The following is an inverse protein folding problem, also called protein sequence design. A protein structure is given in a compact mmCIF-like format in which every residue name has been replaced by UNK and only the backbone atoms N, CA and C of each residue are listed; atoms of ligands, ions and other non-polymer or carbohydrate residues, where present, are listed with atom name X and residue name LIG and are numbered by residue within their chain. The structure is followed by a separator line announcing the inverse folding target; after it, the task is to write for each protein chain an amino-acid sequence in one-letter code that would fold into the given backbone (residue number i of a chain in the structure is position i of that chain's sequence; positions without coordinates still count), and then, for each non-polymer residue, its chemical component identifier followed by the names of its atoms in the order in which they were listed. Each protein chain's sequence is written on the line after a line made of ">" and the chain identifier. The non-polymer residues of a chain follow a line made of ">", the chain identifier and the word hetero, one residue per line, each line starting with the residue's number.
data_IF_608463913270
#
_entry.id   IF_608463913270
#
_cell.length_a   1.000
_cell.length_b   1.000
_cell.length_c   1.000
_cell.angle_alpha   90.00
_cell.angle_beta   90.00
_cell.angle_gamma   90.00
#
_symmetry.space_group_name_H-M   'P 1'
#
loop_
_entity.id
_entity.type
_entity.pdbx_description
1 polymer ?
#
# COMPACT_ATOMS: atom_id res chain seq x y z
N UNK A 1 -15.14 20.20 0.39
CA UNK A 1 -14.93 18.85 -1.03
C UNK A 1 -15.46 19.19 -2.33
N UNK A 2 -14.96 19.52 -3.20
CA UNK A 2 -15.28 20.23 -4.26
C UNK A 2 -15.29 18.83 -4.92
N UNK A 3 -16.08 18.05 -5.09
CA UNK A 3 -16.57 16.49 -6.09
C UNK A 3 -15.88 17.37 -7.89
N UNK A 4 -15.32 16.61 -7.83
CA UNK A 4 -14.68 16.81 -9.55
C UNK A 4 -15.46 16.24 -10.61
N UNK A 5 -16.36 16.76 -11.55
CA UNK A 5 -17.33 16.16 -11.83
C UNK A 5 -17.07 15.03 -12.82
N UNK A 6 -15.89 14.33 -13.19
CA UNK A 6 -15.73 13.27 -13.22
C UNK A 6 -15.49 11.46 -12.37
N UNK A 7 -15.40 12.49 -10.82
CA UNK A 7 -16.04 11.55 -10.16
C UNK A 7 -17.23 10.70 -9.69
N UNK A 8 -18.08 11.70 -9.88
CA UNK A 8 -19.65 11.68 -10.03
C UNK A 8 -19.96 10.84 -11.29
N UNK A 9 -19.15 11.09 -12.09
CA UNK A 9 -19.28 10.20 -13.38
C UNK A 9 -18.69 8.56 -13.13
N UNK A 10 -17.73 8.71 -12.38
CA UNK A 10 -16.94 7.31 -12.00
C UNK A 10 -18.04 6.34 -11.18
N UNK A 11 -18.60 7.08 -10.12
CA UNK A 11 -19.53 6.62 -9.11
C UNK A 11 -20.82 6.32 -9.35
N UNK A 12 -21.25 7.06 -10.67
CA UNK A 12 -22.14 6.45 -11.08
C UNK A 12 -22.41 5.44 -12.02
N UNK A 13 -21.07 4.98 -12.57
CA UNK A 13 -20.87 4.15 -13.82
C UNK A 13 -20.35 2.49 -12.33
N UNK A 14 -19.84 2.75 -11.51
CA UNK A 14 -19.94 1.77 -10.35
C UNK A 14 -20.62 1.41 -9.96
N UNK A 15 -21.78 2.45 -9.89
CA UNK A 15 -23.24 1.96 -9.10
C UNK A 15 -24.09 1.34 -9.77
N UNK A 16 -24.20 1.85 -11.55
CA UNK A 16 -24.69 1.25 -12.57
C UNK A 16 -24.07 -0.73 -12.95
N UNK A 17 -22.91 -0.96 -12.15
CA UNK A 17 -22.40 -2.06 -12.21
C UNK A 17 -22.95 -2.76 -10.23
N UNK A 18 -23.68 -2.73 -9.73
CA UNK A 18 -24.03 -3.21 -8.84
C UNK A 18 -22.89 -3.07 -7.31
N UNK A 19 -22.17 -2.14 -7.43
CA UNK A 19 -20.69 -1.97 -6.22
C UNK A 19 -21.34 -0.12 -6.11
N UNK A 20 -22.23 -0.60 -4.92
CA UNK A 20 -22.63 0.05 -3.51
C UNK A 20 -21.04 0.83 -2.94
N UNK A 21 -20.48 2.03 -3.71
CA UNK A 21 -19.57 2.58 -3.38
C UNK A 21 -19.87 3.95 -1.89
N UNK A 22 -21.03 4.05 -1.52
CA UNK A 22 -21.69 5.00 -1.01
C UNK A 22 -21.46 4.95 0.25
N UNK A 23 -20.17 5.97 1.14
CA UNK A 23 -19.79 6.14 2.44
C UNK A 23 -21.09 6.01 3.48
N UNK A 24 -22.02 5.96 3.08
CA UNK A 24 -23.81 6.02 3.76
C UNK A 24 -23.83 4.65 3.73
N UNK A 25 -23.46 3.88 2.80
CA UNK A 25 -24.47 2.51 2.28
C UNK A 25 -23.51 1.54 3.81
N UNK A 26 -21.96 2.06 3.88
CA UNK A 26 -20.89 1.19 4.58
C UNK A 26 -21.56 1.47 6.39
N UNK A 27 -22.30 2.44 6.67
CA UNK A 27 -22.83 2.69 7.85
C UNK A 27 -24.00 2.32 8.04
N UNK A 28 -24.50 1.95 7.08
CA UNK A 28 -26.41 1.12 7.07
C UNK A 28 -25.82 -0.39 7.51
N UNK A 29 -24.61 -0.82 6.20
CA UNK A 29 -24.33 -2.03 6.44
C UNK A 29 -23.62 -2.66 7.64
N UNK A 30 -22.86 -1.85 8.37
CA UNK A 30 -22.35 -1.86 9.79
C UNK A 30 -23.81 -1.98 10.76
N UNK A 31 -24.98 -0.99 10.53
CA UNK A 31 -26.05 -1.10 11.47
C UNK A 31 -26.84 -2.59 10.94
N UNK A 32 -26.63 -2.80 10.03
CA UNK A 32 -27.44 -4.08 9.99
C UNK A 32 -26.80 -4.95 10.17
N UNK A 33 -25.17 -5.37 10.27
CA UNK A 33 -24.36 -6.53 10.19
C UNK A 33 -24.12 -6.41 11.60
N UNK A 34 -24.05 -5.51 12.50
CA UNK A 34 -23.74 -5.15 13.80
C UNK A 34 -24.34 -4.50 14.70
N UNK A 35 -25.69 -4.88 15.53
CA UNK A 35 -27.02 -4.31 15.55
C UNK A 35 -26.56 -3.34 17.09
N UNK A 36 -25.80 -4.31 17.71
CA UNK A 36 -25.33 -4.30 19.23
C UNK A 36 -24.06 -3.45 19.09
N UNK A 37 -22.99 -3.11 18.27
CA UNK A 37 -21.95 -2.14 18.60
C UNK A 37 -22.26 -0.75 17.56
N UNK A 38 -23.39 -0.95 16.52
CA UNK A 38 -23.60 0.34 15.79
C UNK A 38 -24.81 0.91 16.32
N UNK A 39 -24.91 1.73 17.52
CA UNK A 39 -25.97 1.99 17.97
C UNK A 39 -26.52 4.06 17.26
N UNK A 40 -27.78 4.34 17.72
CA UNK A 40 -27.64 5.55 17.16
C UNK A 40 -26.82 6.87 17.78
N UNK A 41 -26.07 6.47 18.66
CA UNK A 41 -25.09 7.72 19.83
C UNK A 41 -23.82 7.13 19.24
N UNK A 42 -23.39 6.36 18.65
CA UNK A 42 -22.11 5.75 18.74
C UNK A 42 -21.64 6.87 17.10
N UNK A 43 -20.81 7.79 17.34
CA UNK A 43 -19.83 8.33 16.50
C UNK A 43 -19.02 7.12 15.37
N UNK A 44 -19.12 6.88 13.93
CA UNK A 44 -18.22 6.40 13.14
C UNK A 44 -17.41 7.38 12.89
N UNK A 45 -15.96 7.12 13.30
CA UNK A 45 -15.07 8.08 12.64
C UNK A 45 -14.64 7.03 11.35
N UNK A 46 -14.12 7.97 10.44
CA UNK A 46 -13.54 7.56 9.02
C UNK A 46 -11.97 8.20 8.69
N UNK A 47 -11.03 7.53 8.08
CA UNK A 47 -9.72 8.09 8.27
C UNK A 47 -9.43 7.53 6.62
N UNK A 48 -8.41 8.57 6.49
CA UNK A 48 -7.60 8.41 5.23
C UNK A 48 -7.43 6.89 5.04
N UNK A 49 -7.08 6.60 3.75
CA UNK A 49 -6.37 5.26 3.56
C UNK A 49 -5.19 4.95 3.76
N UNK A 50 -4.49 5.98 3.14
CA UNK A 50 -2.78 6.07 3.31
C UNK A 50 -2.25 6.14 4.75
N UNK A 51 -3.00 7.41 5.37
CA UNK A 51 -2.99 7.52 6.86
C UNK A 51 -3.27 6.79 7.84
N UNK A 52 -4.04 5.69 7.94
CA UNK A 52 -4.41 4.65 7.88
C UNK A 52 -3.39 3.45 8.12
N UNK A 53 -2.85 3.42 7.05
CA UNK A 53 -1.19 2.57 6.86
C UNK A 53 -0.16 3.19 7.40
N UNK A 54 -0.20 4.30 7.16
CA UNK A 54 1.07 5.13 8.43
C UNK A 54 1.04 5.08 9.99
N UNK A 55 -0.27 5.08 10.00
CA UNK A 55 -0.67 4.49 11.40
C UNK A 55 -0.65 3.59 12.05
N UNK A 56 -0.50 2.33 11.19
CA UNK A 56 -0.37 1.17 12.11
C UNK A 56 1.04 0.77 12.08
N UNK A 57 1.39 1.34 11.05
CA UNK A 57 3.33 1.38 11.47
C UNK A 57 3.80 1.96 12.64
N UNK A 58 3.48 3.32 12.50
CA UNK A 58 3.50 3.95 13.23
C UNK A 58 3.71 4.01 14.81
N UNK A 59 2.31 3.86 15.37
CA UNK A 59 1.92 3.49 16.58
C UNK A 59 2.39 1.99 16.47
N UNK A 60 2.49 1.56 15.93
CA UNK A 60 3.14 0.06 16.52
C UNK A 60 4.90 -0.24 16.70
N UNK A 61 5.20 1.11 16.37
CA UNK A 61 6.88 0.44 15.97
C UNK A 61 7.56 1.47 17.26
N UNK A 62 9.06 0.80 17.82
CA UNK A 62 9.25 1.40 19.02
C UNK A 62 10.14 3.27 18.75
N UNK A 63 9.19 4.10 17.52
CA UNK A 63 10.05 4.88 17.50
C UNK A 63 9.33 6.52 17.81
N UNK A 64 9.94 7.19 18.69
CA UNK A 64 9.26 8.57 18.71
C UNK A 64 9.02 9.44 17.90
N UNK A 65 9.67 9.09 16.64
CA UNK A 65 10.15 9.60 15.50
C UNK A 65 10.44 9.05 14.26
N UNK A 66 10.05 9.54 13.34
CA UNK A 66 9.66 8.54 11.65
C UNK A 66 9.76 9.15 10.54
N UNK A 67 10.24 8.70 9.94
CA UNK A 67 9.94 8.62 8.04
C UNK A 67 8.83 7.95 7.88
N UNK A 68 7.59 8.08 7.18
CA UNK A 68 7.06 6.82 7.16
C UNK A 68 6.33 6.75 6.16
N UNK A 69 6.79 6.01 5.04
CA UNK A 69 6.50 5.47 3.42
C UNK A 69 5.00 4.52 3.55
N UNK A 70 4.66 4.87 2.88
CA UNK A 70 2.91 3.70 2.55
C UNK A 70 3.21 4.00 0.62
N UNK A 71 3.39 2.48 0.22
CA UNK A 71 3.10 1.82 -1.03
C UNK A 71 2.44 1.11 -1.34
N UNK A 72 1.32 1.81 -2.08
CA UNK A 72 -0.18 0.83 -2.15
C UNK A 72 -0.61 0.76 -3.68
N UNK A 73 -1.17 -0.34 -4.17
CA UNK A 73 -1.99 -0.17 -5.47
C UNK A 73 -2.61 0.90 -5.52
N UNK A 74 -3.51 1.22 -4.52
CA UNK A 74 -4.42 2.76 -4.92
C UNK A 74 -5.42 2.51 -3.59
N UNK A 75 -5.09 3.72 -2.55
CA UNK A 75 -5.83 3.98 -1.43
C UNK A 75 -6.70 5.42 -1.57
N UNK A 76 -7.59 5.16 -2.09
CA UNK A 76 -8.91 6.51 -2.37
C UNK A 76 -7.90 6.57 -3.76
N UNK A 77 -7.12 7.59 -3.84
CA UNK A 77 -6.37 8.21 -4.56
C UNK A 77 -5.19 8.10 -4.91
N UNK A 78 -4.31 8.18 -3.69
CA UNK A 78 -2.80 8.11 -3.17
C UNK A 78 -2.04 6.40 -3.04
N UNK A 79 -0.98 6.42 -4.27
CA UNK A 79 -0.41 5.54 -4.43
C UNK A 79 1.07 4.75 -3.64
N UNK A 80 1.17 6.38 -3.15
CA UNK A 80 2.62 6.39 -2.53
C UNK A 80 2.45 7.54 -1.77
N UNK A 81 2.32 7.50 -0.67
CA UNK A 81 2.57 8.86 0.63
C UNK A 81 3.83 8.75 1.97
N UNK A 82 4.76 9.92 1.48
CA UNK A 82 5.58 10.25 2.54
C UNK A 82 5.40 11.00 3.60
N UNK A 83 5.39 10.53 4.98
CA UNK A 83 4.51 11.34 6.04
C UNK A 83 6.14 11.60 7.03
N UNK A 84 5.99 12.71 7.65
CA UNK A 84 7.07 12.79 8.89
C UNK A 84 5.94 12.24 10.24
N UNK A 85 6.08 11.39 10.83
CA UNK A 85 5.60 11.08 12.19
C UNK A 85 6.37 11.38 13.43
N UNK A 86 5.77 12.04 14.23
CA UNK A 86 6.19 12.25 15.64
C UNK A 86 5.14 12.12 16.93
N UNK A 87 5.52 12.18 18.07
CA UNK A 87 4.53 12.25 19.40
C UNK A 87 4.82 13.40 19.87
N UNK A 88 3.52 13.86 20.20
CA UNK A 88 4.02 15.18 20.51
C UNK A 88 2.38 15.45 22.15
N UNK A 89 2.79 15.51 23.03
CA UNK A 89 2.29 15.51 23.98
C UNK A 89 1.01 13.94 24.37
N UNK A 90 1.86 13.04 24.17
CA UNK A 90 1.71 11.28 24.05
C UNK A 90 1.22 11.48 23.05
N UNK A 91 0.43 11.95 21.79
CA UNK A 91 -0.56 11.89 20.89
C UNK A 91 0.74 12.01 19.33
N UNK A 92 0.24 10.95 18.76
CA UNK A 92 1.14 10.94 17.76
C UNK A 92 0.33 11.86 16.76
N UNK A 93 1.17 12.51 15.98
CA UNK A 93 1.25 13.91 14.86
C UNK A 93 1.64 13.11 13.53
N UNK A 94 0.94 13.32 12.51
CA UNK A 94 1.20 13.24 11.19
C UNK A 94 1.22 14.20 9.95
N UNK A 95 2.76 14.54 9.19
CA UNK A 95 2.69 15.30 8.28
C UNK A 95 2.96 15.12 7.40
N UNK A 96 2.25 15.14 6.22
CA UNK A 96 2.18 14.40 4.83
C UNK A 96 3.40 15.73 4.15
N UNK A 97 4.27 14.97 3.89
CA UNK A 97 5.81 15.53 3.42
C UNK A 97 5.48 15.51 1.57
N UNK A 98 4.93 14.13 1.25
CA UNK A 98 5.14 14.26 -0.29
C UNK A 98 3.75 13.30 -0.75
N UNK A 99 3.67 13.04 -2.02
CA UNK A 99 2.86 11.96 -2.64
C UNK A 99 2.42 12.11 -3.82
N UNK A 100 2.42 10.47 -4.41
CA UNK A 100 2.43 10.28 -5.59
C UNK A 100 0.67 9.79 -6.07
N UNK A 101 -0.03 10.01 -7.18
CA UNK A 101 -1.02 9.97 -7.36
C UNK A 101 -1.68 8.41 -8.62
N UNK A 102 -2.56 7.95 -8.39
CA UNK A 102 -3.03 7.75 -10.06
C UNK A 102 -2.98 8.37 -10.47
N UNK A 103 -2.69 7.44 -12.28
CA UNK A 103 -2.54 6.08 -12.03
C UNK A 103 -1.28 5.67 -11.82
N UNK A 104 -0.31 6.63 -11.00
CA UNK A 104 0.98 5.98 -11.45
C UNK A 104 1.07 5.27 -10.06
N UNK A 105 1.60 4.12 -10.24
CA UNK A 105 1.12 2.92 -8.96
C UNK A 105 2.28 1.81 -8.93
N UNK A 106 3.25 1.56 -8.26
CA UNK A 106 4.24 0.58 -8.44
C UNK A 106 3.29 -0.81 -7.62
N UNK A 107 2.26 -0.60 -7.25
CA UNK A 107 1.42 -1.81 -7.02
C UNK A 107 0.49 -2.57 -7.89
N UNK A 108 -0.06 -1.53 -8.98
CA UNK A 108 -0.56 -1.58 -9.80
C UNK A 108 -0.28 -2.01 -11.16
N UNK A 109 1.60 -1.96 -11.01
CA UNK A 109 2.12 -2.31 -12.11
C UNK A 109 2.37 -3.47 -11.54
N UNK A 110 2.78 -4.06 -10.34
CA UNK A 110 3.09 -5.37 -9.85
C UNK A 110 1.98 -6.53 -9.99
N UNK A 111 0.96 -6.21 -9.69
CA UNK A 111 -0.08 -6.89 -9.50
C UNK A 111 -0.73 -6.79 -11.33
N UNK A 112 -0.29 -6.07 -12.38
CA UNK A 112 -0.77 -5.83 -14.15
C UNK A 112 0.29 -7.06 -15.12
N UNK A 113 1.14 -7.29 -14.08
CA UNK A 113 2.41 -7.81 -14.61
C UNK A 113 2.16 -9.69 -13.86
N UNK A 114 1.59 -10.04 -12.49
CA UNK A 114 0.95 -10.66 -11.63
C UNK A 114 -0.51 -11.67 -12.87
N UNK A 115 -1.14 -10.51 -13.27
CA UNK A 115 -2.30 -10.93 -14.29
C UNK A 115 -1.80 -11.82 -15.72
N UNK A 116 -1.04 -10.76 -15.93
CA UNK A 116 -0.17 -11.22 -17.12
C UNK A 116 0.70 -12.53 -17.03
N UNK A 117 1.55 -12.91 -15.63
CA UNK A 117 1.88 -14.29 -15.91
C UNK A 117 0.72 -15.69 -15.41
N UNK A 118 -0.77 -15.20 -15.64
CA UNK A 118 -1.96 -15.84 -15.29
C UNK A 118 -2.21 -16.30 -14.02
N UNK A 119 -1.69 -15.55 -13.46
CA UNK A 119 -2.13 -15.43 -11.98
C UNK A 119 -2.99 -14.42 -11.02
N UNK A 120 -3.45 -14.51 -10.02
CA UNK A 120 -4.90 -13.95 -9.60
C UNK A 120 -4.34 -13.02 -8.90
N UNK A 121 -4.24 -11.46 -9.58
CA UNK A 121 -3.89 -9.84 -9.27
C UNK A 121 -4.56 -9.51 -7.79
N UNK A 122 -3.74 -9.06 -6.94
CA UNK A 122 -3.88 -8.31 -5.56
C UNK A 122 -4.23 -9.87 -4.70
N UNK A 123 -3.33 -10.96 -4.92
CA UNK A 123 -3.83 -11.72 -3.81
C UNK A 123 -2.37 -12.92 -4.13
N UNK A 124 -1.76 -12.75 -5.58
CA UNK A 124 -0.66 -13.81 -5.83
C UNK A 124 0.34 -12.73 -6.20
N UNK A 125 1.07 -12.10 -5.74
CA UNK A 125 2.06 -11.30 -5.84
C UNK A 125 3.23 -11.64 -5.62
N UNK A 126 3.05 -12.67 -4.56
CA UNK A 126 3.89 -13.30 -3.82
C UNK A 126 4.99 -14.61 -4.51
N UNK A 127 3.83 -14.99 -5.71
CA UNK A 127 4.29 -16.56 -7.07
C UNK A 127 4.90 -15.07 -7.74
N UNK A 128 4.79 -14.43 -8.04
CA UNK A 128 5.78 -13.55 -9.39
C UNK A 128 6.56 -13.43 -8.47
N UNK A 129 6.86 -12.79 -7.59
CA UNK A 129 8.09 -12.63 -6.18
C UNK A 129 9.20 -13.21 -6.13
N UNK A 130 8.05 -14.83 -6.26
CA UNK A 130 8.80 -16.33 -6.26
C UNK A 130 9.36 -16.93 -7.31
N UNK A 131 8.68 -16.38 -8.35
CA UNK A 131 8.89 -16.68 -10.19
C UNK A 131 10.39 -16.34 -10.53
N UNK A 132 10.16 -14.73 -9.91
CA UNK A 132 11.89 -13.59 -10.05
C UNK A 132 13.40 -14.67 -10.07
N UNK A 133 12.75 -15.75 -9.02
CA UNK A 133 14.29 -16.38 -8.74
C UNK A 133 14.82 -17.36 -9.59
N UNK A 134 14.33 -17.37 -10.69
CA UNK A 134 14.20 -18.44 -12.12
C UNK A 134 14.69 -17.66 -13.24
N UNK A 135 14.26 -16.46 -13.54
CA UNK A 135 14.14 -15.94 -14.92
C UNK A 135 15.67 -15.42 -14.97
N UNK A 136 15.98 -14.67 -16.25
CA UNK A 136 17.01 -14.01 -16.93
C UNK A 136 17.07 -12.78 -16.53
N UNK A 137 18.28 -11.87 -16.55
CA UNK A 137 18.35 -10.82 -16.12
C UNK A 137 18.09 -10.24 -17.49
N UNK A 138 17.47 -8.86 -17.77
CA UNK A 138 17.97 -7.45 -18.95
C UNK A 138 16.26 -7.22 -19.14
N UNK A 139 15.44 -7.89 -18.40
CA UNK A 139 13.92 -7.66 -19.20
C UNK A 139 13.38 -6.00 -18.43
N UNK A 140 14.10 -6.45 -17.00
CA UNK A 140 14.16 -4.80 -16.35
C UNK A 140 13.96 -3.79 -16.77
N UNK A 141 15.27 -3.55 -17.67
CA UNK A 141 15.18 -2.37 -18.51
C UNK A 141 14.16 -2.52 -19.78
N UNK A 142 13.87 -3.50 -20.35
CA UNK A 142 13.11 -3.24 -21.73
C UNK A 142 11.73 -2.79 -21.17
N UNK A 143 11.01 -3.68 -20.06
CA UNK A 143 9.72 -3.20 -19.00
C UNK A 143 9.98 -0.96 -18.97
N UNK A 144 10.93 -1.41 -17.98
CA UNK A 144 11.70 0.57 -17.91
C UNK A 144 11.32 1.58 -19.04
N UNK A 145 11.73 0.79 -20.07
CA UNK A 145 11.81 1.53 -20.76
C UNK A 145 10.08 1.89 -21.50
N UNK A 146 9.69 0.79 -21.75
CA UNK A 146 8.27 0.77 -22.06
C UNK A 146 7.11 1.61 -21.22
N UNK A 147 7.69 1.44 -20.11
CA UNK A 147 6.27 1.74 -19.07
C UNK A 147 6.76 3.08 -18.28
N UNK A 148 8.07 3.76 -17.83
CA UNK A 148 8.27 4.35 -17.34
C UNK A 148 8.88 5.60 -18.12
N UNK A 149 7.91 6.32 -17.85
CA UNK A 149 8.20 8.47 -18.23
C UNK A 149 9.00 9.00 -17.26
N UNK A 150 9.05 8.67 -16.21
CA UNK A 150 9.92 9.62 -15.26
C UNK A 150 10.11 8.28 -14.14
N UNK A 151 11.83 8.18 -14.37
CA UNK A 151 11.84 7.14 -12.69
C UNK A 151 11.91 7.86 -11.64
N UNK A 152 12.28 9.34 -11.49
CA UNK A 152 12.56 10.09 -10.52
C UNK A 152 11.32 10.35 -10.05
N UNK A 153 10.13 10.80 -10.50
CA UNK A 153 8.97 11.13 -10.21
C UNK A 153 7.81 9.84 -10.35
N UNK A 154 8.34 8.74 -10.39
CA UNK A 154 7.44 7.13 -10.39
C UNK A 154 6.52 7.89 -11.46
N UNK A 155 6.60 8.17 -12.49
CA UNK A 155 5.53 8.40 -14.16
C UNK A 155 5.41 7.16 -14.68
N UNK A 156 4.00 6.53 -15.03
CA UNK A 156 4.17 5.97 -16.02
C UNK A 156 3.51 6.42 -17.19
N UNK A 157 3.92 6.02 -18.27
CA UNK A 157 3.39 6.20 -19.76
C UNK A 157 2.03 5.43 -19.95
N UNK A 158 1.45 4.52 -19.06
CA UNK A 158 0.44 3.63 -19.42
C UNK A 158 -0.50 3.40 -18.02
N UNK A 159 -1.80 3.38 -17.97
CA UNK A 159 -2.60 3.54 -16.81
C UNK A 159 -2.64 1.68 -17.00
N UNK A 160 -2.02 1.07 -15.79
CA UNK A 160 -2.04 -0.58 -15.73
C UNK A 160 -3.64 -1.14 -14.43
N UNK A 161 -4.14 -0.15 -14.17
CA UNK A 161 -5.17 -0.97 -13.31
C UNK A 161 -6.28 -1.54 -13.95
N UNK A 162 -6.31 -1.62 -15.61
CA UNK A 162 -6.79 -2.95 -16.63
C UNK A 162 -5.70 -3.66 -16.92
N UNK A 163 -4.95 -3.98 -16.17
CA UNK A 163 -4.12 -5.19 -16.59
C UNK A 163 -3.10 -4.34 -17.78
N UNK A 164 -1.88 -5.40 -18.15
CA UNK A 164 -1.47 -5.04 -18.68
C UNK A 164 -1.79 -5.91 -20.49
N UNK A 165 -1.74 -5.63 -21.28
CA UNK A 165 -2.27 -6.07 -22.67
C UNK A 165 -1.38 -7.43 -22.90
N UNK A 166 -2.16 -8.65 -23.22
CA UNK A 166 -1.84 -10.08 -23.41
C UNK A 166 -0.76 -10.01 -24.26
N UNK A 167 -0.80 -9.59 -25.41
CA UNK A 167 0.50 -9.36 -26.33
C UNK A 167 1.64 -8.81 -25.78
N UNK A 168 1.42 -8.25 -25.29
CA UNK A 168 2.93 -7.65 -24.39
C UNK A 168 3.36 -8.47 -24.02
N UNK A 169 4.98 -8.49 -24.60
CA UNK A 169 5.79 -9.48 -24.06
C UNK A 169 5.31 -11.08 -23.82
N UNK A 170 4.51 -11.46 -24.94
CA UNK A 170 4.16 -12.74 -25.34
C UNK A 170 5.57 -13.45 -25.79
N UNK A 171 6.26 -13.18 -26.36
CA UNK A 171 7.88 -13.89 -26.54
C UNK A 171 8.27 -14.11 -25.23
N UNK A 172 8.26 -13.76 -24.20
CA UNK A 172 9.27 -13.58 -22.98
C UNK A 172 8.84 -14.66 -22.07
N UNK A 173 9.77 -15.56 -21.85
CA UNK A 173 9.30 -16.68 -20.58
C UNK A 173 9.00 -15.98 -19.41
N UNK A 174 8.12 -16.46 -18.98
CA UNK A 174 7.47 -16.30 -17.44
C UNK A 174 7.93 -15.94 -16.35
N UNK A 175 9.10 -16.38 -16.39
CA UNK A 175 10.18 -15.82 -14.76
C UNK A 175 10.96 -15.36 -15.19
N UNK A 176 11.48 -15.38 -16.50
CA UNK A 176 12.00 -13.60 -16.81
C UNK A 176 10.85 -12.50 -17.02
N UNK A 177 9.54 -12.56 -17.47
CA UNK A 177 8.68 -11.62 -17.37
C UNK A 177 9.07 -11.04 -15.60
N UNK A 178 8.89 -12.21 -14.98
CA UNK A 178 8.73 -12.44 -13.32
C UNK A 178 9.95 -10.75 -12.79
N UNK A 179 11.54 -11.72 -13.11
CA UNK A 179 12.80 -11.33 -13.15
C UNK A 179 12.84 -9.27 -13.23
N UNK A 180 12.03 -8.89 -14.51
CA UNK A 180 12.02 -7.77 -14.96
C UNK A 180 11.28 -7.14 -14.02
N UNK A 181 9.59 -7.27 -13.73
CA UNK A 181 9.28 -6.67 -13.27
C UNK A 181 9.40 -6.33 -11.68
N UNK A 182 10.16 -8.00 -11.35
CA UNK A 182 10.78 -7.34 -9.58
C UNK A 182 12.32 -6.43 -9.38
N UNK A 183 12.74 -6.61 -10.44
CA UNK A 183 13.94 -5.76 -11.02
C UNK A 183 13.02 -4.12 -10.95
N UNK A 184 12.65 -4.19 -12.03
CA UNK A 184 11.98 -2.77 -11.88
C UNK A 184 11.35 -2.09 -10.69
N UNK A 185 10.38 -2.61 -10.13
CA UNK A 185 9.76 -2.73 -8.76
C UNK A 185 10.96 -2.38 -7.69
N UNK A 186 11.63 -3.00 -7.73
CA UNK A 186 12.84 -2.75 -6.69
C UNK A 186 13.29 -1.27 -7.04
N UNK A 187 13.78 -1.06 -7.96
CA UNK A 187 14.38 0.52 -8.30
C UNK A 187 13.38 1.92 -8.18
N UNK A 188 12.23 1.09 -8.75
CA UNK A 188 10.86 2.05 -8.21
C UNK A 188 10.75 2.35 -6.26
N UNK A 189 10.47 1.67 -5.86
CA UNK A 189 10.78 1.83 -4.19
C UNK A 189 11.95 2.08 -3.88
N UNK A 190 13.22 1.72 -4.62
CA UNK A 190 14.37 2.69 -4.18
C UNK A 190 14.75 4.10 -4.36
N UNK A 191 14.03 4.47 -5.18
CA UNK A 191 13.68 5.99 -5.74
C UNK A 191 12.82 6.68 -4.91
N UNK A 192 11.69 6.11 -4.47
CA UNK A 192 10.30 6.29 -3.63
C UNK A 192 11.49 6.81 -1.97
N UNK A 193 12.26 5.55 -1.39
CA UNK A 193 13.26 5.80 -0.09
C UNK A 193 14.12 6.43 -0.54
N UNK A 194 14.80 7.01 -1.56
CA UNK A 194 16.01 7.69 -1.67
C UNK A 194 15.25 9.12 -1.33
N UNK A 195 13.58 9.58 -2.05
CA UNK A 195 13.64 10.61 -2.22
C UNK A 195 12.80 11.00 -0.95
N UNK A 196 12.39 10.06 0.40
CA UNK A 196 11.72 10.14 1.28
C UNK A 196 12.85 10.47 2.29
N UNK A 197 14.11 10.05 2.35
CA UNK A 197 15.36 10.19 2.60
C UNK A 197 15.95 11.51 2.43
N UNK A 198 15.86 12.47 1.15
CA UNK A 198 15.98 13.48 1.22
C UNK A 198 15.10 14.67 1.80
N UNK A 199 13.70 14.42 2.12
CA UNK A 199 13.24 15.26 3.24
C UNK A 199 13.52 15.30 4.47
N UNK A 200 14.25 14.54 4.84
CA UNK A 200 15.39 14.34 5.88
C UNK A 200 14.55 14.77 7.15
N UNK A 201 13.43 14.27 7.61
CA UNK A 201 12.51 13.94 8.64
C UNK A 201 13.16 13.32 9.73
N UNK A 202 13.14 11.87 9.68
CA UNK A 202 14.21 10.81 10.51
C UNK A 202 14.60 10.00 9.89
N UNK A 203 16.18 9.45 10.14
CA UNK A 203 16.68 8.18 9.94
C UNK A 203 15.90 6.73 10.28
N UNK A 204 14.91 6.94 11.06
CA UNK A 204 14.30 5.66 11.46
C UNK A 204 13.21 5.55 10.61
N UNK A 205 12.80 4.17 9.56
CA UNK A 205 11.79 4.17 8.49
C UNK A 205 10.39 3.32 9.28
N UNK A 206 9.37 3.75 9.24
CA UNK A 206 8.21 2.59 9.46
C UNK A 206 7.51 2.73 7.20
N UNK A 207 7.69 1.62 7.38
CA UNK A 207 7.39 1.11 5.92
C UNK A 207 5.55 0.51 5.84
N UNK A 208 4.78 1.07 5.14
CA UNK A 208 3.43 0.32 5.10
C UNK A 208 3.07 0.38 3.77
N UNK A 209 1.81 0.05 3.57
CA UNK A 209 0.97 -0.75 2.41
C UNK A 209 1.02 -1.69 1.47
N UNK A 210 0.44 -2.46 0.69
CA UNK A 210 0.09 -3.92 0.26
C UNK A 210 1.99 -3.86 -0.76
N UNK A 211 2.77 -2.73 -0.56
CA UNK A 211 4.09 -3.11 -2.01
C UNK A 211 4.52 -3.29 -0.63
N UNK A 212 4.81 -3.22 0.75
CA UNK A 212 6.10 -3.59 1.37
C UNK A 212 6.05 -5.05 1.87
N UNK A 213 5.44 -5.59 1.52
CA UNK A 213 4.85 -7.45 1.31
C UNK A 213 6.24 -7.36 0.58
N UNK A 214 6.75 -7.13 -0.04
CA UNK A 214 8.19 -7.18 -1.11
C UNK A 214 9.12 -7.85 -0.37
N UNK A 215 9.30 -8.55 0.24
CA UNK A 215 10.25 -9.14 1.27
C UNK A 215 11.73 -8.84 -0.08
N UNK A 216 12.05 -9.12 -0.94
CA UNK A 216 13.18 -8.72 -1.49
C UNK A 216 13.27 -7.32 -2.20
N UNK A 217 12.33 -6.41 -2.15
CA UNK A 217 13.41 -5.25 -2.14
C UNK A 217 13.28 -4.48 -0.76
N UNK A 218 12.94 -5.29 0.26
CA UNK A 218 13.07 -4.98 1.81
C UNK A 218 14.53 -4.78 1.85
N UNK A 219 14.84 -6.18 1.62
CA UNK A 219 16.36 -6.01 2.41
C UNK A 219 17.15 -5.51 2.00
N UNK A 220 17.48 -4.24 1.57
CA UNK A 220 17.75 -3.08 0.94
C UNK A 220 18.02 -1.62 1.51
N UNK A 221 16.91 -1.55 2.40
CA UNK A 221 16.28 -0.36 2.55
C UNK A 221 17.03 0.19 3.89
N UNK A 222 18.10 -0.66 4.20
CA UNK A 222 18.91 -0.53 5.19
C UNK A 222 20.19 0.14 4.59
N UNK A 223 20.20 0.51 3.14
CA UNK A 223 21.03 2.00 2.68
C UNK A 223 20.67 3.01 2.97
N UNK A 224 19.31 3.08 2.89
CA UNK A 224 18.50 4.74 2.79
C UNK A 224 18.09 4.73 5.01
N UNK A 225 18.11 4.00 5.64
CA UNK A 225 17.28 4.16 6.63
C UNK A 225 18.29 3.67 7.86
N UNK A 226 18.58 3.72 8.76
CA UNK A 226 19.33 3.46 10.05
C UNK A 226 18.57 2.03 10.89
N UNK A 227 16.90 2.31 11.06
CA UNK A 227 16.18 1.77 11.89
C UNK A 227 15.08 1.46 10.87
N UNK A 228 14.43 0.57 10.87
CA UNK A 228 13.68 0.29 9.53
C UNK A 228 12.38 -0.66 10.51
N UNK A 229 11.42 -0.29 10.46
CA UNK A 229 9.86 -0.75 10.89
C UNK A 229 8.84 -1.25 10.23
N UNK A 230 8.32 -2.68 9.41
CA UNK A 230 7.40 -3.46 8.97
C UNK A 230 6.73 -3.63 9.61
N UNK A 231 5.33 -3.24 9.78
CA UNK A 231 4.22 -4.41 10.87
C UNK A 231 4.15 -5.49 9.98
N UNK A 232 3.95 -6.91 10.93
CA UNK A 232 4.07 -7.91 9.65
C UNK A 232 2.74 -8.02 9.11
N UNK A 233 1.72 -7.15 9.09
CA UNK A 233 0.63 -7.20 7.81
C UNK A 233 0.68 -5.85 7.86
N UNK A 234 1.22 -5.27 6.58
CA UNK A 234 1.48 -4.34 6.45
C UNK A 234 0.80 -3.42 5.21
N UNK A 235 -0.40 -4.60 5.10
CA UNK A 235 -1.26 -4.29 3.56
C UNK A 235 -2.48 -3.93 4.13
N UNK A 236 -3.89 -4.15 3.42
CA UNK A 236 -5.22 -3.38 3.96
C UNK A 236 -5.79 -4.26 5.11
N UNK A 237 -5.61 -5.34 5.44
CA UNK A 237 -5.83 -6.22 6.37
C UNK A 237 -5.19 -5.58 7.81
N UNK A 238 -3.96 -4.84 7.59
CA UNK A 238 -3.01 -4.42 8.79
C UNK A 238 -3.59 -2.91 9.13
N UNK A 239 -4.36 -1.89 8.21
CA UNK A 239 -4.68 -0.98 8.22
C UNK A 239 -5.39 -0.47 9.03
N UNK A 240 -6.30 -1.69 9.12
CA UNK A 240 -7.14 -1.71 10.26
C UNK A 240 -6.83 -1.17 11.59
N UNK A 241 -5.99 -1.37 11.67
CA UNK A 241 -5.41 -1.67 13.11
C UNK A 241 -4.65 0.08 13.51
N UNK A 242 -4.83 0.78 11.90
CA UNK A 242 -4.13 2.41 11.79
C UNK A 242 -5.22 3.00 12.37
N UNK A 243 -6.23 2.55 12.04
CA UNK A 243 -8.06 3.07 11.57
C UNK A 243 -8.15 3.61 13.25
N UNK A 244 -7.57 2.18 14.47
CA UNK A 244 -7.82 2.07 15.78
C UNK A 244 -6.99 2.86 16.41
N UNK A 245 -5.75 3.01 15.79
CA UNK A 245 -4.79 3.52 16.42
C UNK A 245 -5.13 5.16 16.11
N UNK A 246 -5.61 5.64 15.24
CA UNK A 246 -5.54 7.01 15.08
C UNK A 246 -6.64 7.58 16.18
N UNK A 247 -7.92 6.50 16.31
CA UNK A 247 -8.85 6.80 17.22
C UNK A 247 -8.44 7.19 18.45
N UNK A 248 -7.48 6.02 18.59
CA UNK A 248 -6.29 5.80 20.44
C UNK A 248 -5.73 7.02 20.71
N UNK A 249 -4.75 7.56 19.64
CA UNK A 249 -4.33 8.83 19.32
C UNK A 249 -2.69 8.67 19.90
N UNK A 250 -2.42 7.56 20.93
CA UNK A 250 -1.21 7.14 21.56
C UNK A 250 -0.39 5.86 20.81
N UNK A 251 0.58 5.43 21.45
CA UNK A 251 1.72 4.17 21.36
C UNK A 251 0.37 3.17 21.25
N UNK A 252 0.89 2.27 20.83
CA UNK A 252 0.33 0.57 20.95
C UNK A 252 1.42 -0.38 21.40
N UNK A 253 0.71 -0.76 22.61
CA UNK A 253 1.49 -2.00 23.03
C UNK A 253 1.39 -2.66 22.19
N UNK A 254 2.43 -3.28 20.89
CA UNK A 254 2.73 -4.40 19.61
C UNK A 254 3.52 -5.14 20.29
N UNK A 255 3.07 -6.47 20.79
CA UNK A 255 3.69 -7.18 21.34
C UNK A 255 4.28 -8.52 20.48
N UNK A 256 3.20 -9.08 19.19
CA UNK A 256 3.71 -10.04 18.25
C UNK A 256 2.14 -10.10 17.57
N UNK A 257 2.11 -10.98 16.27
CA UNK A 257 1.02 -11.12 15.27
C UNK A 257 -0.12 -11.84 15.52
N UNK A 258 0.03 -12.37 17.09
CA UNK A 258 -0.98 -13.76 17.32
C UNK A 258 -1.76 -12.95 18.18
N UNK A 259 -2.63 -12.13 18.01
CA UNK A 259 -3.48 -11.34 19.02
C UNK A 259 -4.80 -12.31 19.55
N UNK A 260 -4.80 -13.61 19.08
CA UNK A 260 -5.94 -14.86 19.17
C UNK A 260 -5.96 -14.99 20.58
N UNK A 261 -6.81 -15.78 20.90
CA UNK A 261 -7.22 -15.98 22.74
C UNK A 261 -7.59 -18.03 21.47
N UNK A 262 -6.86 -19.40 22.61
CA UNK A 262 -7.67 -20.48 22.29
C UNK A 262 -9.28 -20.10 22.47
N UNK A 263 -9.18 -21.36 21.06
CA UNK A 263 -10.67 -21.78 21.64
C UNK A 263 -11.22 -22.88 21.82
N UNK A 264 -12.19 -22.72 23.18
CA UNK A 264 -12.19 -23.82 24.01
C UNK A 264 -12.66 -24.93 23.17
N UNK A 265 -12.15 -26.18 23.31
CA UNK A 265 -12.81 -27.12 22.60
C UNK A 265 -12.51 -28.04 21.18
N UNK A 266 -11.90 -26.78 20.59
CA UNK A 266 -10.82 -26.84 19.28
C UNK A 266 -9.96 -27.99 19.74
N UNK A 267 -10.04 -29.18 19.56
CA UNK A 267 -9.13 -30.35 19.34
C UNK A 267 -10.07 -31.66 19.07
#
# INVERSE_FOLDING_TARGET
>A
YYERPWLKQLRQWYAGQGLETDKLTVKQILKKQLPGLVTADKKILNYNHHLSHAASGFQTSPFERATVVVIDAIGEWDTITIWGAEYSQGRARYHRLWSQHYPHSIGLFYSAVTARLGLNPMHEEYITMGMAAYGNPGMGDIIKHWLVRDEYEIRFRHNLHAGMDRERFNYVNPETLALGAQELAENLIYNGMWRARQLNWSTNLVYGGGVALNCLANRNLGHYFDRIWILPCPGDSGSSIGSAALAHGGHLDWRDPYLGHAIPGAY
#
